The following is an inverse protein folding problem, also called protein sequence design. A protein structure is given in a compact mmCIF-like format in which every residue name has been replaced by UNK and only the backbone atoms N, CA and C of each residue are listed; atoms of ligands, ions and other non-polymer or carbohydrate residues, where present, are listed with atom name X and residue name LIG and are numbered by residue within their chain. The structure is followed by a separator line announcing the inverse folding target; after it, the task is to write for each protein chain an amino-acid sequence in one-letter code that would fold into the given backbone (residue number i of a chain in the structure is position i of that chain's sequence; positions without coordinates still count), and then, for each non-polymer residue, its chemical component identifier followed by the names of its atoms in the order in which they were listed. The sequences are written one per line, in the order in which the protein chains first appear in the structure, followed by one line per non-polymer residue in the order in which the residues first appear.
data_IF_563136919638
#
_entry.id   IF_563136919638
#
_cell.length_a   1.000
_cell.length_b   1.000
_cell.length_c   1.000
_cell.angle_alpha   90.00
_cell.angle_beta   90.00
_cell.angle_gamma   90.00
#
_symmetry.space_group_name_H-M   'P 1'
#
loop_
_entity.id
_entity.type
_entity.pdbx_description
1 polymer ?
#
# COMPACT_ATOMS: atom_id res chain seq x y z
N UNK A 1 9.72 5.40 -8.32
CA UNK A 1 9.23 3.93 -7.89
C UNK A 1 9.81 3.31 -9.00
N UNK A 2 10.81 2.61 -9.40
CA UNK A 2 10.80 1.41 -10.27
C UNK A 2 10.21 0.52 -11.16
N UNK A 3 9.59 0.65 -11.91
CA UNK A 3 8.90 -0.57 -12.43
C UNK A 3 9.16 -1.73 -13.25
N UNK A 4 8.62 -2.59 -13.18
CA UNK A 4 9.26 -4.05 -13.50
C UNK A 4 9.73 -4.29 -14.82
N UNK A 5 9.59 -3.16 -15.88
CA UNK A 5 9.50 -3.19 -16.68
C UNK A 5 9.99 -2.02 -17.69
N UNK A 6 10.41 -0.91 -16.97
CA UNK A 6 10.71 0.37 -18.23
C UNK A 6 11.95 1.46 -16.83
N UNK A 7 12.15 1.92 -17.70
CA UNK A 7 13.10 3.48 -17.74
C UNK A 7 12.59 3.72 -15.87
N UNK A 8 13.38 4.40 -15.32
CA UNK A 8 13.13 4.77 -14.17
C UNK A 8 12.43 6.49 -14.06
N UNK A 9 11.28 5.87 -13.82
CA UNK A 9 9.86 6.80 -13.89
C UNK A 9 9.56 7.43 -12.74
N UNK A 10 9.71 9.19 -12.52
CA UNK A 10 8.92 9.94 -11.68
C UNK A 10 7.94 9.72 -11.08
N UNK A 11 7.25 8.97 -10.30
CA UNK A 11 5.87 9.46 -9.70
C UNK A 11 5.80 9.85 -8.26
N UNK A 12 4.94 11.05 -8.95
CA UNK A 12 4.83 11.97 -7.79
C UNK A 12 3.58 11.27 -6.75
N UNK A 13 4.00 11.71 -5.36
CA UNK A 13 2.75 10.98 -4.88
C UNK A 13 2.63 11.88 -4.07
N UNK A 14 0.96 12.03 -3.72
CA UNK A 14 0.90 13.30 -2.41
C UNK A 14 -0.04 12.12 -1.54
N UNK A 15 0.24 11.95 -0.36
CA UNK A 15 -0.71 11.29 0.72
C UNK A 15 -0.74 12.20 2.00
N UNK A 16 -2.18 12.09 1.97
CA UNK A 16 -2.88 12.74 3.27
C UNK A 16 -3.29 11.60 4.30
N UNK A 17 -2.74 11.87 5.37
CA UNK A 17 -3.71 10.74 6.64
C UNK A 17 -4.09 11.68 7.82
N UNK A 18 -5.14 11.02 8.10
CA UNK A 18 -5.71 11.82 8.78
C UNK A 18 -6.42 10.68 10.07
N UNK A 19 -5.65 10.46 11.33
CA UNK A 19 -5.24 9.52 12.13
C UNK A 19 -6.85 10.19 13.76
N UNK A 20 -7.63 9.33 14.06
CA UNK A 20 -8.33 9.20 15.03
C UNK A 20 -8.78 8.09 15.94
N UNK A 21 -8.26 8.13 16.71
CA UNK A 21 -7.87 7.50 17.96
C UNK A 21 -7.47 5.87 16.90
N UNK A 22 -8.11 4.44 17.31
CA UNK A 22 -7.32 3.37 16.29
C UNK A 22 -8.46 3.82 14.78
N UNK A 23 -8.39 4.96 14.73
CA UNK A 23 -9.05 4.86 12.68
C UNK A 23 -8.18 5.67 12.45
N UNK A 24 -7.66 5.14 11.01
CA UNK A 24 -6.54 5.63 9.83
C UNK A 24 -7.44 5.67 8.82
N UNK A 25 -7.69 7.44 8.29
CA UNK A 25 -7.89 7.45 6.89
C UNK A 25 -6.89 7.93 5.66
N UNK A 26 -6.90 7.05 4.68
CA UNK A 26 -6.01 7.54 4.08
C UNK A 26 -6.23 8.13 2.37
N UNK A 27 -5.83 9.27 2.19
CA UNK A 27 -5.65 9.17 0.57
C UNK A 27 -4.58 9.55 0.18
N UNK A 28 -4.12 8.52 -0.80
CA UNK A 28 -3.42 9.33 -1.70
C UNK A 28 -3.16 9.32 -3.40
N UNK A 29 -2.66 10.20 -3.72
CA UNK A 29 -2.69 10.50 -5.41
C UNK A 29 -1.09 10.65 -5.86
N UNK A 30 -1.14 9.61 -6.59
CA UNK A 30 -0.23 9.11 -7.31
C UNK A 30 -0.24 10.29 -9.04
N UNK A 31 0.58 10.16 -9.82
CA UNK A 31 0.54 10.37 -10.93
C UNK A 31 2.58 10.68 -11.48
N UNK A 32 2.53 9.62 -12.78
CA UNK A 32 3.90 9.87 -13.15
C UNK A 32 3.38 10.02 -14.79
N UNK A 33 4.25 10.14 -15.86
CA UNK A 33 4.17 10.26 -17.10
C UNK A 33 3.08 9.66 -18.07
N UNK A 34 3.02 7.92 -17.34
CA UNK A 34 1.35 6.94 -18.14
C UNK A 34 0.97 6.35 -17.31
N UNK A 35 0.61 6.82 -15.55
CA UNK A 35 0.21 6.31 -14.72
C UNK A 35 -0.65 7.07 -13.78
N UNK A 36 -2.12 7.18 -13.47
CA UNK A 36 -2.38 7.91 -12.14
C UNK A 36 -3.28 7.07 -11.74
N UNK A 37 -2.91 7.30 -10.22
CA UNK A 37 -3.72 6.45 -9.81
C UNK A 37 -4.32 7.42 -8.03
N UNK A 38 -5.58 7.27 -7.73
CA UNK A 38 -6.05 7.82 -6.37
C UNK A 38 -6.80 6.84 -5.69
N UNK A 39 -6.05 6.49 -4.58
CA UNK A 39 -6.62 5.72 -3.39
C UNK A 39 -7.13 6.10 -2.57
N UNK A 40 -8.47 5.93 -1.95
CA UNK A 40 -8.47 6.25 -0.74
C UNK A 40 -8.65 4.75 0.37
N UNK A 41 -8.06 4.99 1.46
CA UNK A 41 -8.22 3.87 2.88
C UNK A 41 -8.55 4.05 4.06
N UNK A 42 -9.53 3.17 4.63
CA UNK A 42 -10.16 3.13 5.96
C UNK A 42 -9.84 2.15 6.88
N UNK A 43 -8.70 2.47 7.31
CA UNK A 43 -8.46 1.06 8.14
C UNK A 43 -8.51 1.47 9.87
N UNK A 44 -8.78 0.57 10.52
CA UNK A 44 -8.99 0.15 11.98
C UNK A 44 -7.43 -0.43 12.70
N UNK A 45 -6.88 0.01 13.65
CA UNK A 45 -6.32 -0.66 13.85
C UNK A 45 -6.63 -0.59 15.91
N UNK A 46 -6.50 -2.07 15.99
CA UNK A 46 -6.80 -2.74 17.51
C UNK A 46 -6.52 -3.34 17.60
N UNK A 47 -5.82 -4.20 19.13
CA UNK A 47 -5.14 -4.73 19.91
C UNK A 47 -3.77 -5.59 18.47
N UNK A 48 -3.22 -4.81 18.22
CA UNK A 48 -2.06 -5.02 16.75
C UNK A 48 -2.52 -5.47 15.93
N UNK A 49 -4.16 -5.11 15.53
CA UNK A 49 -4.56 -6.35 14.32
C UNK A 49 -5.18 -4.66 13.20
N UNK A 50 -5.11 -5.01 12.51
CA UNK A 50 -5.41 -4.21 11.12
C UNK A 50 -6.67 -4.86 10.31
N UNK A 51 -7.54 -3.88 9.87
CA UNK A 51 -8.73 -4.00 8.94
C UNK A 51 -9.36 -2.74 8.93
N UNK A 52 -10.02 -2.96 7.22
CA UNK A 52 -10.00 -1.72 6.59
C UNK A 52 -10.74 -2.28 5.24
N UNK A 53 -10.82 -1.29 4.63
CA UNK A 53 -11.08 -0.83 2.83
C UNK A 53 -10.42 -0.27 2.11
N UNK A 54 -10.43 -0.56 1.05
CA UNK A 54 -9.50 0.45 0.20
C UNK A 54 -10.54 0.66 -0.94
N UNK A 55 -10.25 1.51 -1.67
CA UNK A 55 -10.89 2.26 -2.76
C UNK A 55 -9.81 2.75 -3.71
N UNK A 56 -9.50 2.67 -5.08
CA UNK A 56 -8.91 3.29 -5.88
C UNK A 56 -9.90 3.69 -7.43
N UNK A 57 -9.92 5.05 -8.00
CA UNK A 57 -11.16 5.90 -8.55
C UNK A 57 -10.58 5.51 -10.05
N UNK A 58 -9.26 5.37 -10.30
CA UNK A 58 -8.87 5.57 -11.61
C UNK A 58 -9.55 4.47 -12.54
N UNK A 59 -9.25 3.32 -11.98
CA UNK A 59 -9.52 1.86 -12.59
C UNK A 59 -10.46 1.09 -12.00
N UNK A 60 -11.44 2.06 -11.01
CA UNK A 60 -12.57 1.55 -10.63
C UNK A 60 -12.07 0.16 -10.09
N UNK A 61 -11.64 -0.34 -8.67
CA UNK A 61 -10.63 -1.00 -7.99
C UNK A 61 -11.05 -0.95 -6.56
N UNK A 62 -11.61 -2.18 -5.77
CA UNK A 62 -11.85 -1.68 -4.80
C UNK A 62 -11.61 -3.05 -3.79
N UNK A 63 -11.41 -3.21 -2.37
CA UNK A 63 -11.89 -3.90 -1.54
C UNK A 63 -11.19 -4.33 -0.12
N UNK A 64 -10.89 -4.96 0.26
CA UNK A 64 -10.42 -5.06 1.99
C UNK A 64 -9.13 -5.08 1.91
N UNK A 65 -8.73 -4.70 3.63
CA UNK A 65 -7.56 -4.68 4.08
C UNK A 65 -7.47 -5.45 5.47
N UNK A 66 -6.76 -6.36 5.67
CA UNK A 66 -6.57 -7.03 6.91
C UNK A 66 -4.88 -7.01 7.11
N UNK A 67 -4.69 -7.44 8.18
CA UNK A 67 -3.46 -7.33 9.04
C UNK A 67 -2.97 -7.55 10.06
N UNK A 68 -1.96 -7.62 10.78
CA UNK A 68 -1.20 -7.04 11.83
C UNK A 68 -0.10 -6.25 12.23
N UNK A 69 -0.07 -5.35 13.11
CA UNK A 69 1.27 -4.78 13.47
C UNK A 69 1.82 -5.15 14.55
N UNK A 70 3.14 -5.77 15.13
CA UNK A 70 3.73 -5.88 15.92
C UNK A 70 4.92 -5.33 16.18
N UNK A 71 5.12 -4.62 17.53
CA UNK A 71 6.48 -4.07 17.39
C UNK A 71 6.68 -2.96 16.07
N UNK A 72 7.98 -2.98 15.58
CA UNK A 72 8.41 -2.12 14.41
C UNK A 72 8.25 -2.79 13.07
N UNK A 73 7.02 -4.04 13.00
CA UNK A 73 7.04 -4.67 12.09
C UNK A 73 4.98 -4.69 11.19
N UNK A 74 4.74 -4.49 10.72
CA UNK A 74 3.53 -4.50 9.37
C UNK A 74 2.90 -5.24 8.56
N UNK A 75 2.18 -6.35 8.61
CA UNK A 75 1.77 -6.85 7.80
C UNK A 75 0.21 -7.27 6.91
N UNK A 76 0.12 -6.86 6.20
CA UNK A 76 -0.94 -6.25 5.31
C UNK A 76 -1.16 -7.46 4.30
N UNK A 77 -2.12 -7.77 4.08
CA UNK A 77 -2.74 -8.63 2.90
C UNK A 77 -4.00 -7.20 2.78
N UNK A 78 -4.03 -6.95 0.91
CA UNK A 78 -4.93 -5.91 0.45
C UNK A 78 -5.51 -7.28 -0.70
N UNK A 79 -6.58 -7.72 -0.17
CA UNK A 79 -7.56 -8.14 -1.53
C UNK A 79 -8.48 -7.37 -2.19
N UNK A 80 -8.53 -7.49 -3.09
CA UNK A 80 -9.61 -7.10 -4.59
C UNK A 80 -9.21 -7.60 -5.69
N UNK A 81 -10.57 -7.00 -6.15
CA UNK A 81 -11.09 -7.83 -7.78
C UNK A 81 -9.90 -7.41 -8.49
N UNK A 82 -9.42 -6.03 -9.01
CA UNK A 82 -8.36 -5.55 -9.54
C UNK A 82 -6.73 -5.95 -9.14
N UNK A 83 -6.94 -5.86 -7.67
CA UNK A 83 -5.41 -5.82 -6.88
C UNK A 83 -5.73 -6.73 -6.10
N UNK A 84 -4.89 -7.59 -5.66
CA UNK A 84 -4.36 -8.97 -5.10
C UNK A 84 -2.98 -8.62 -4.53
N UNK A 85 -2.74 -8.51 -3.18
CA UNK A 85 -1.56 -8.51 -2.92
C UNK A 85 -0.92 -8.44 -1.16
N UNK A 86 0.47 -8.51 -1.11
CA UNK A 86 0.42 -8.25 0.13
C UNK A 86 1.61 -7.39 0.37
N UNK A 87 1.64 -6.85 1.91
CA UNK A 87 1.88 -5.48 1.95
C UNK A 87 3.13 -5.43 3.21
N UNK A 88 4.19 -5.21 3.66
CA UNK A 88 5.26 -5.47 4.41
C UNK A 88 5.60 -3.99 5.13
N UNK A 89 5.77 -3.55 6.11
CA UNK A 89 6.90 -2.35 6.75
C UNK A 89 7.50 -2.80 7.53
N UNK A 90 8.39 -2.36 8.06
CA UNK A 90 9.87 -2.65 8.82
C UNK A 90 10.34 -1.28 9.05
N UNK A 91 9.97 -0.64 10.23
CA UNK A 91 10.43 0.39 10.81
C UNK A 91 12.37 0.20 11.64
N UNK A 92 13.02 1.04 11.22
CA UNK A 92 13.87 0.64 11.73
C UNK A 92 14.82 2.02 12.17
N UNK A 93 14.85 1.67 13.65
CA UNK A 93 15.36 3.75 13.65
C UNK A 93 14.56 4.64 13.25
N UNK A 94 15.00 5.66 12.47
CA UNK A 94 14.61 6.99 11.65
C UNK A 94 14.55 6.80 9.99
N UNK A 95 14.86 5.14 9.46
CA UNK A 95 14.52 4.37 8.39
C UNK A 95 13.21 3.36 8.27
N UNK A 96 12.47 3.74 7.55
CA UNK A 96 10.95 3.27 7.21
C UNK A 96 11.19 2.15 5.97
N UNK A 97 10.96 1.01 5.30
CA UNK A 97 11.08 0.13 4.22
C UNK A 97 9.32 -0.03 3.92
N UNK A 98 8.70 -0.20 3.14
CA UNK A 98 7.54 -0.73 2.49
C UNK A 98 7.95 -1.79 1.58
N UNK A 99 7.44 -2.69 1.50
CA UNK A 99 7.33 -3.62 0.19
C UNK A 99 6.11 -3.74 0.01
N UNK A 100 5.94 -3.88 -1.19
CA UNK A 100 4.43 -4.19 -1.76
C UNK A 100 4.59 -5.65 -2.79
N UNK A 101 3.85 -6.64 -2.64
CA UNK A 101 3.93 -7.31 -3.98
C UNK A 101 2.14 -7.85 -3.85
N UNK A 102 2.18 -8.15 -5.05
CA UNK A 102 0.66 -8.64 -5.84
C UNK A 102 0.87 -9.80 -6.29
N UNK A 103 0.05 -10.48 -6.54
CA UNK A 103 -0.40 -11.86 -7.03
C UNK A 103 -0.29 -11.27 -8.11
N UNK A 104 0.22 -12.36 -8.90
CA UNK A 104 0.01 -12.29 -10.82
C UNK A 104 -1.11 -13.68 -10.72
N UNK A 105 -2.42 -13.22 -11.40
CA UNK A 105 -3.65 -14.40 -11.06
C UNK A 105 -3.16 -15.16 -12.53
N UNK A 106 -2.18 -15.41 -13.20
CA UNK A 106 -1.67 -16.10 -14.32
C UNK A 106 -0.83 -17.01 -13.78
N UNK A 107 0.11 -16.76 -13.01
CA UNK A 107 0.79 -17.62 -12.32
C UNK A 107 1.27 -18.15 -10.94
N UNK A 108 -0.04 -17.55 -10.54
CA UNK A 108 0.11 -17.53 -8.67
C UNK A 108 0.94 -17.21 -8.43
N UNK A 109 2.08 -16.56 -8.53
CA UNK A 109 3.49 -16.06 -7.86
C UNK A 109 2.96 -14.65 -7.25
N UNK A 110 3.61 -14.50 -6.39
CA UNK A 110 3.98 -12.87 -5.72
C UNK A 110 5.16 -11.99 -6.37
N UNK A 111 4.81 -10.84 -7.14
CA UNK A 111 5.23 -10.22 -8.14
C UNK A 111 5.95 -8.85 -7.25
N UNK A 112 7.10 -8.31 -6.93
CA UNK A 112 7.51 -6.95 -6.33
C UNK A 112 6.55 -5.52 -7.53
N UNK A 113 5.71 -5.20 -6.67
CA UNK A 113 4.99 -4.06 -6.99
C UNK A 113 6.02 -3.11 -7.03
N UNK A 114 6.08 -2.67 -5.44
CA UNK A 114 6.87 -1.40 -4.89
C UNK A 114 7.43 -1.96 -4.11
N UNK A 115 8.88 -0.91 -3.71
CA UNK A 115 10.01 -0.65 -2.49
C UNK A 115 10.31 0.48 -2.37
N UNK A 116 9.82 0.93 -1.16
CA UNK A 116 9.66 2.14 -1.17
C UNK A 116 10.97 2.45 0.56
N UNK A 117 11.47 2.84 0.83
CA UNK A 117 12.50 3.24 1.57
C UNK A 117 12.74 4.84 2.10
N UNK A 118 11.89 5.02 3.46
CA UNK A 118 12.05 6.52 3.90
C UNK A 118 12.89 6.80 4.83
N UNK A 119 13.28 7.89 4.81
CA UNK A 119 14.31 8.52 5.86
C UNK A 119 13.31 9.43 6.50
N UNK A 120 13.11 9.42 7.82
CA UNK A 120 13.00 10.65 8.63
C UNK A 120 14.02 11.39 9.19
#
# INVERSE_FOLDING_TARGET
MTPNKGNAENVSCHVTYNVAGPSVSQTMRCAGTDYKFNTSSKLNYSGGKISGSWSETTYDASGSVSGTAAGNTVHAIISGDKFSGRMSINVSGSSHTINIVQLDPKSGAYRQAASVSLHR
#
